data_IF_192125496819
#
_entry.id   IF_192125496819
#
_cell.length_a   1.000
_cell.length_b   1.000
_cell.length_c   1.000
_cell.angle_alpha   90.00
_cell.angle_beta   90.00
_cell.angle_gamma   90.00
#
_symmetry.space_group_name_H-M   'P 1'
#
loop_
_entity.id
_entity.type
_entity.pdbx_description
1 polymer ?
#
# COMPACT_ATOMS: atom_id res chain seq x y z
N UNK A 1 26.49 -10.87 -13.52
CA UNK A 1 25.53 -10.73 -12.96
C UNK A 1 26.14 -12.12 -12.15
N UNK A 2 26.22 -12.14 -10.98
CA UNK A 2 26.86 -13.31 -10.14
C UNK A 2 25.56 -12.89 -8.45
N UNK A 3 24.19 -13.93 -8.96
CA UNK A 3 23.64 -13.86 -7.55
C UNK A 3 24.36 -15.13 -7.22
N UNK A 4 23.65 -15.07 -6.10
CA UNK A 4 24.06 -16.12 -4.74
C UNK A 4 22.83 -17.07 -4.44
N UNK A 5 23.08 -18.30 -3.50
CA UNK A 5 22.32 -18.72 -3.10
C UNK A 5 21.30 -18.38 -1.63
N UNK A 6 22.46 -17.20 -1.06
CA UNK A 6 21.81 -16.36 -0.14
C UNK A 6 20.85 -15.35 -0.40
N UNK A 7 21.23 -14.39 -1.76
CA UNK A 7 19.82 -13.65 -2.15
C UNK A 7 18.78 -14.44 -2.82
N UNK A 8 19.10 -15.58 -3.34
CA UNK A 8 17.54 -16.36 -3.77
C UNK A 8 16.82 -16.65 -2.40
N UNK A 9 17.42 -17.03 -1.38
CA UNK A 9 16.96 -17.50 0.03
C UNK A 9 15.92 -16.64 0.76
N UNK A 10 17.13 -15.05 0.78
CA UNK A 10 16.61 -13.94 1.30
C UNK A 10 15.01 -13.17 0.52
N UNK A 11 15.18 -13.47 -1.19
CA UNK A 11 13.98 -12.71 -1.95
C UNK A 11 13.22 -13.68 -1.75
N UNK A 12 12.98 -15.19 -1.45
CA UNK A 12 12.41 -16.13 -0.99
C UNK A 12 11.33 -15.85 0.47
N UNK A 13 12.28 -15.54 1.20
CA UNK A 13 11.67 -15.31 2.69
C UNK A 13 10.98 -14.18 2.24
N UNK A 14 11.13 -13.05 1.74
CA UNK A 14 10.55 -11.50 1.56
C UNK A 14 9.32 -12.05 1.00
N UNK A 15 8.74 -12.45 -0.04
CA UNK A 15 7.85 -13.17 -1.01
C UNK A 15 6.89 -14.04 -0.30
N UNK A 16 7.49 -15.06 0.86
CA UNK A 16 6.81 -15.94 1.48
C UNK A 16 5.96 -14.52 2.39
N UNK A 17 6.23 -13.34 2.87
CA UNK A 17 6.05 -12.60 4.10
C UNK A 17 5.99 -13.47 5.49
N UNK A 18 5.99 -12.21 6.13
CA UNK A 18 6.29 -12.39 7.46
C UNK A 18 4.82 -12.61 8.51
N UNK A 19 3.59 -13.04 7.95
CA UNK A 19 2.47 -13.11 8.94
C UNK A 19 1.92 -12.07 9.97
N UNK A 20 2.35 -10.96 9.36
CA UNK A 20 1.97 -9.53 10.31
C UNK A 20 2.95 -9.31 11.55
N UNK A 21 4.09 -10.12 11.68
CA UNK A 21 4.96 -10.38 12.96
C UNK A 21 6.10 -9.11 12.24
N UNK A 22 6.39 -8.28 13.43
CA UNK A 22 6.90 -6.95 13.03
C UNK A 22 8.10 -7.41 12.94
N UNK A 23 8.70 -8.20 13.97
CA UNK A 23 9.96 -9.45 14.68
C UNK A 23 10.91 -9.81 13.28
N UNK A 24 9.67 -10.65 12.61
CA UNK A 24 10.09 -11.20 11.42
C UNK A 24 10.06 -10.44 10.64
N UNK A 25 9.53 -9.75 10.31
CA UNK A 25 9.68 -8.21 9.17
C UNK A 25 11.13 -7.29 9.22
N UNK A 26 11.34 -7.63 10.38
CA UNK A 26 12.80 -6.53 10.52
C UNK A 26 13.96 -7.43 9.96
N UNK A 27 14.06 -8.71 10.08
CA UNK A 27 14.87 -9.39 10.04
C UNK A 27 15.20 -10.16 9.03
N UNK A 28 13.95 -10.50 7.74
CA UNK A 28 13.59 -10.33 6.86
C UNK A 28 14.35 -9.49 5.84
N UNK A 29 13.90 -7.90 6.24
CA UNK A 29 14.30 -6.57 5.69
C UNK A 29 15.22 -6.63 5.48
N UNK A 30 16.22 -6.67 7.08
CA UNK A 30 17.63 -6.76 7.11
C UNK A 30 18.68 -7.84 5.78
N UNK A 31 18.44 -8.98 6.00
CA UNK A 31 18.90 -9.94 5.45
C UNK A 31 18.72 -9.92 4.04
N UNK A 32 17.38 -9.25 3.40
CA UNK A 32 17.79 -8.84 1.91
C UNK A 32 17.97 -8.08 1.09
N UNK A 33 18.08 -6.56 2.33
CA UNK A 33 19.25 -5.62 1.85
C UNK A 33 20.52 -5.65 1.52
N UNK A 34 21.49 -6.90 2.75
CA UNK A 34 22.74 -7.13 2.52
C UNK A 34 22.96 -8.58 1.57
N UNK A 35 21.94 -8.85 1.53
CA UNK A 35 21.82 -10.28 0.09
C UNK A 35 21.76 -9.13 -1.29
N UNK A 36 21.21 -7.89 -1.21
CA UNK A 36 21.29 -6.95 -2.50
C UNK A 36 22.88 -6.64 -2.42
N UNK A 37 23.03 -5.98 -1.62
CA UNK A 37 24.56 -5.39 -1.42
C UNK A 37 25.39 -6.20 -1.88
N UNK A 38 25.51 -7.68 -1.47
CA UNK A 38 26.65 -8.61 -1.91
C UNK A 38 26.71 -8.75 -3.06
N UNK A 39 25.43 -8.78 -3.52
CA UNK A 39 25.40 -9.59 -5.20
C UNK A 39 24.97 -8.58 -6.17
N UNK A 40 26.03 -9.22 -7.58
CA UNK A 40 26.10 -8.48 -8.99
C UNK A 40 25.10 -8.08 -9.70
N UNK A 41 23.82 -7.44 -9.07
CA UNK A 41 22.16 -7.86 -9.59
C UNK A 41 22.57 -6.86 -10.87
N UNK A 42 21.71 -7.13 -11.92
CA UNK A 42 21.67 -6.28 -12.97
C UNK A 42 21.31 -4.90 -12.81
N UNK A 43 21.56 -3.71 -13.34
CA UNK A 43 21.72 -2.27 -12.74
C UNK A 43 19.81 -2.19 -13.48
N UNK A 44 19.14 -2.72 -13.97
CA UNK A 44 17.10 -2.56 -14.49
C UNK A 44 16.79 -3.00 -12.87
N UNK A 45 17.36 -4.12 -12.07
CA UNK A 45 16.99 -4.08 -10.62
C UNK A 45 17.24 -3.17 -9.66
N UNK A 46 17.94 -2.16 -9.82
CA UNK A 46 18.15 -1.04 -9.19
C UNK A 46 17.17 -0.24 -9.24
N UNK A 47 16.50 0.01 -10.20
CA UNK A 47 15.58 0.95 -10.99
C UNK A 47 14.35 0.71 -11.27
N UNK A 48 13.37 1.68 -11.28
CA UNK A 48 12.17 1.38 -12.02
C UNK A 48 11.76 2.65 -12.97
N UNK A 49 11.27 1.80 -13.83
CA UNK A 49 10.10 3.10 -14.32
C UNK A 49 9.20 3.86 -14.58
N UNK A 50 8.79 4.88 -14.14
CA UNK A 50 7.61 5.38 -14.01
C UNK A 50 7.10 5.52 -12.13
N UNK A 51 6.01 5.58 -12.36
CA UNK A 51 5.24 4.98 -11.05
C UNK A 51 5.00 4.07 -10.02
N UNK A 52 5.19 3.64 -8.89
CA UNK A 52 5.20 2.63 -8.37
C UNK A 52 4.15 2.79 -7.17
N UNK A 53 3.04 2.22 -7.05
CA UNK A 53 2.22 2.28 -5.96
C UNK A 53 2.29 1.45 -5.10
N UNK A 54 1.30 2.12 -4.04
CA UNK A 54 1.28 0.95 -2.91
C UNK A 54 -0.17 1.35 -1.95
N UNK A 55 -0.89 0.32 -1.80
CA UNK A 55 -2.09 0.24 -0.56
C UNK A 55 -1.57 0.31 0.70
N UNK A 56 -2.07 0.83 1.23
CA UNK A 56 -2.05 0.98 3.09
C UNK A 56 -2.89 1.01 3.47
N UNK A 57 -3.43 0.22 4.44
CA UNK A 57 -4.59 0.47 5.65
C UNK A 57 -4.45 1.70 6.66
N UNK A 58 -5.07 2.82 6.50
CA UNK A 58 -4.32 4.17 7.18
C UNK A 58 -5.71 4.07 8.97
N UNK A 59 -5.01 4.00 9.58
CA UNK A 59 -5.91 3.55 11.05
C UNK A 59 -6.02 5.43 11.51
N UNK A 60 -7.27 5.81 11.86
CA UNK A 60 -7.36 7.18 11.32
C UNK A 60 -7.40 8.00 13.23
N UNK A 61 -7.53 7.15 14.25
CA UNK A 61 -6.99 6.87 15.46
C UNK A 61 -6.84 5.70 16.07
N UNK A 62 -5.24 5.83 16.89
CA UNK A 62 -5.08 4.50 17.74
C UNK A 62 -4.70 5.44 18.97
N UNK A 63 -5.23 4.56 20.56
CA UNK A 63 -5.33 5.00 21.45
C UNK A 63 -3.63 5.41 22.23
N UNK A 64 -2.39 4.51 21.37
CA UNK A 64 -1.28 4.33 21.49
C UNK A 64 -0.32 5.40 20.77
N UNK A 65 -0.86 5.82 19.62
CA UNK A 65 0.04 7.13 19.17
C UNK A 65 -0.78 7.94 18.10
N UNK A 66 -2.05 7.69 18.42
CA UNK A 66 -3.01 9.03 17.69
C UNK A 66 -3.27 8.37 16.07
N UNK A 67 -3.00 6.89 15.78
CA UNK A 67 -3.49 6.61 14.53
C UNK A 67 -2.17 7.17 13.39
N UNK A 68 -2.50 6.69 11.77
CA UNK A 68 -1.67 6.96 10.72
C UNK A 68 -2.21 8.38 10.40
N UNK A 69 -3.18 9.31 10.81
CA UNK A 69 -3.77 10.10 10.25
C UNK A 69 -2.31 11.19 10.81
N UNK A 70 -2.82 11.34 11.89
CA UNK A 70 -1.64 12.35 12.99
C UNK A 70 -0.06 12.28 12.41
N UNK A 71 0.78 11.98 12.09
CA UNK A 71 1.66 11.61 11.69
C UNK A 71 1.89 12.09 9.77
N UNK A 72 0.62 11.75 9.13
CA UNK A 72 0.72 12.26 7.65
C UNK A 72 0.29 13.41 8.08
N UNK A 73 -0.41 14.10 8.71
CA UNK A 73 -0.85 15.37 8.86
C UNK A 73 0.00 16.95 9.24
N UNK A 74 1.03 16.30 10.13
CA UNK A 74 1.78 17.02 11.12
C UNK A 74 3.18 17.24 10.66
N UNK A 75 3.22 15.68 9.96
CA UNK A 75 5.36 15.49 9.73
C UNK A 75 4.93 15.49 8.03
N UNK A 76 3.67 15.62 7.21
CA UNK A 76 3.90 15.38 5.77
C UNK A 76 4.01 13.71 5.31
N UNK A 77 4.22 12.92 6.32
CA UNK A 77 4.63 11.44 6.16
C UNK A 77 4.68 10.62 7.34
N UNK A 78 4.64 9.22 7.23
CA UNK A 78 4.56 7.84 7.75
C UNK A 78 5.69 7.59 7.47
N UNK A 79 6.70 7.08 8.35
CA UNK A 79 8.04 6.46 8.46
C UNK A 79 7.39 4.45 8.15
N UNK A 80 7.47 3.76 7.22
CA UNK A 80 7.46 2.18 7.31
C UNK A 80 8.70 1.64 6.82
N UNK A 81 9.47 2.24 6.76
CA UNK A 81 10.78 1.77 6.44
C UNK A 81 10.88 0.95 4.87
N UNK A 82 11.19 -0.50 5.16
CA UNK A 82 11.48 -1.27 3.68
C UNK A 82 9.94 -1.71 2.96
N UNK A 83 9.20 -2.03 2.10
CA UNK A 83 8.31 -2.08 1.56
C UNK A 83 7.78 -2.46 0.34
N UNK A 84 7.03 -3.32 -0.13
CA UNK A 84 6.77 -3.77 -1.44
C UNK A 84 5.85 -2.62 -1.95
N UNK A 85 6.20 -2.30 -3.49
CA UNK A 85 5.15 -1.47 -3.88
C UNK A 85 4.97 -2.37 -5.72
N UNK A 86 4.10 -1.59 -6.28
CA UNK A 86 3.81 -2.46 -7.63
C UNK A 86 3.76 -1.34 -8.70
N UNK A 87 4.31 -1.32 -10.10
CA UNK A 87 3.70 -0.93 -10.89
C UNK A 87 2.58 -0.61 -11.87
N UNK A 88 1.57 -1.58 -11.39
CA UNK A 88 -0.02 -1.88 -11.81
C UNK A 88 -0.45 -0.88 -10.79
N UNK A 89 -1.37 0.08 -11.10
CA UNK A 89 -2.18 0.56 -9.63
C UNK A 89 -3.42 -0.30 -9.92
N UNK A 90 -3.72 -1.06 -10.72
CA UNK A 90 -4.82 -1.67 -10.68
C UNK A 90 -4.95 -3.09 -9.50
N UNK A 91 -3.81 -3.28 -9.61
CA UNK A 91 -3.17 -4.11 -8.78
C UNK A 91 -2.93 -3.72 -7.68
N UNK A 92 -2.30 -2.55 -7.40
CA UNK A 92 -2.33 -1.55 -5.90
C UNK A 92 -3.48 -1.85 -5.26
N UNK A 93 -4.80 -1.53 -6.05
CA UNK A 93 -6.55 -0.91 -5.46
C UNK A 93 -6.69 -2.51 -5.23
N UNK A 94 -6.94 -3.69 -5.69
CA UNK A 94 -7.17 -4.67 -5.81
C UNK A 94 -6.49 -5.71 -4.45
N UNK A 95 -5.74 -5.49 -4.61
CA UNK A 95 -4.88 -6.21 -3.60
C UNK A 95 -5.37 -5.99 -2.23
N UNK A 96 -5.88 -7.51 -1.57
CA UNK A 96 -6.48 -7.60 -0.32
C UNK A 96 -7.68 -6.97 -0.41
N UNK A 97 -8.56 -7.13 0.36
CA UNK A 97 -10.44 -6.46 0.73
C UNK A 97 -10.09 -5.00 0.45
N UNK A 98 -11.03 -4.08 -0.17
CA UNK A 98 -11.13 -2.81 -0.79
C UNK A 98 -11.12 -1.79 1.11
N UNK A 99 -11.55 -2.62 1.76
CA UNK A 99 -11.91 -2.18 3.48
C UNK A 99 -11.26 -3.06 4.38
N UNK A 100 -11.12 -2.30 5.05
CA UNK A 100 -10.53 -3.33 6.62
C UNK A 100 -11.70 -2.52 8.21
N UNK A 101 -12.07 -2.58 8.79
CA UNK A 101 -12.92 -2.24 9.88
C UNK A 101 -11.78 -1.34 10.52
N UNK A 102 -12.12 -0.45 11.40
CA UNK A 102 -11.52 0.70 11.79
C UNK A 102 -10.28 1.24 10.87
N UNK A 103 -10.25 1.20 9.78
CA UNK A 103 -9.61 1.88 8.97
C UNK A 103 -10.12 2.31 7.31
N UNK A 104 -9.55 2.95 6.69
CA UNK A 104 -9.81 3.53 4.89
C UNK A 104 -8.65 2.61 4.44
N UNK A 105 -8.60 2.59 3.09
CA UNK A 105 -8.12 2.12 2.02
C UNK A 105 -7.21 3.14 1.30
N UNK A 106 -5.71 3.73 1.29
CA UNK A 106 -5.07 4.60 0.73
C UNK A 106 -4.33 3.93 -0.27
N UNK A 107 -3.85 4.74 -1.11
CA UNK A 107 -3.37 4.23 -2.61
C UNK A 107 -2.13 5.36 -2.50
N UNK A 108 -0.91 5.69 -2.61
CA UNK A 108 0.28 6.14 -2.57
C UNK A 108 0.79 5.41 -4.01
N UNK A 109 0.90 6.73 -4.89
CA UNK A 109 1.57 6.74 -5.95
C UNK A 109 3.65 7.30 -6.42
N UNK A 110 4.27 6.85 -6.37
CA UNK A 110 5.65 7.76 -6.30
C UNK A 110 6.71 7.09 -7.63
N UNK A 111 7.37 8.14 -8.21
CA UNK A 111 8.21 8.07 -8.93
C UNK A 111 9.59 7.60 -7.96
N UNK A 112 9.77 6.67 -7.79
CA UNK A 112 10.75 6.47 -7.29
C UNK A 112 12.45 6.60 -7.12
N UNK A 113 13.00 7.38 -6.67
CA UNK A 113 14.89 7.86 -7.13
C UNK A 113 15.45 6.31 -6.96
N UNK A 114 16.63 6.16 -7.52
CA UNK A 114 17.60 4.83 -7.92
C UNK A 114 17.80 4.66 -6.48
N UNK A 115 18.30 5.70 -5.99
CA UNK A 115 18.40 5.26 -4.21
C UNK A 115 17.59 4.84 -3.40
N UNK A 116 16.07 4.68 -3.76
CA UNK A 116 15.00 4.24 -2.70
C UNK A 116 14.61 3.21 -3.35
N UNK A 117 15.45 2.70 -4.79
CA UNK A 117 15.07 1.53 -5.24
C UNK A 117 15.53 0.20 -4.30
N UNK A 118 14.99 -0.69 -3.49
CA UNK A 118 16.15 -1.95 -3.06
C UNK A 118 16.51 -3.13 -3.56
N UNK A 119 15.04 -3.43 -4.51
CA UNK A 119 15.15 -4.42 -6.00
C UNK A 119 13.94 -4.51 -6.74
N UNK A 120 13.85 -4.31 -7.75
CA UNK A 120 12.79 -4.69 -8.80
C UNK A 120 12.55 -5.76 -9.15
N UNK A 121 12.09 -6.54 -8.48
CA UNK A 121 11.60 -8.23 -8.71
C UNK A 121 11.06 -8.13 -9.98
N UNK A 122 10.41 -7.66 -10.93
CA UNK A 122 10.05 -7.69 -11.98
C UNK A 122 11.01 -7.56 -12.97
N UNK A 123 11.82 -6.53 -12.98
CA UNK A 123 13.59 -6.33 -14.05
C UNK A 123 14.32 -7.76 -13.75
N UNK A 124 14.10 -8.28 -12.50
CA UNK A 124 14.62 -9.71 -12.16
C UNK A 124 14.26 -10.45 -13.12
N UNK A 125 12.71 -10.73 -13.53
CA UNK A 125 12.44 -11.84 -13.60
C UNK A 125 12.05 -12.01 -15.32
N UNK A 126 12.36 -10.75 -15.54
CA UNK A 126 12.57 -10.24 -17.05
C UNK A 126 13.89 -10.67 -17.57
N UNK A 127 15.04 -11.47 -16.65
CA UNK A 127 16.11 -11.51 -17.15
C UNK A 127 15.81 -13.25 -17.34
N UNK A 128 16.40 -13.97 -18.37
CA UNK A 128 16.00 -15.47 -18.75
C UNK A 128 17.31 -16.08 -17.66
N UNK A 129 18.68 -15.01 -17.77
CA UNK A 129 19.31 -16.46 -16.60
C UNK A 129 18.80 -16.19 -15.12
N UNK A 130 18.02 -15.00 -14.36
CA UNK A 130 17.74 -15.13 -13.45
C UNK A 130 16.50 -16.35 -13.01
N UNK A 131 15.89 -16.37 -14.27
CA UNK A 131 15.03 -17.49 -14.22
C UNK A 131 15.72 -18.98 -14.04
N UNK A 132 16.64 -18.98 -14.93
CA UNK A 132 17.27 -20.37 -14.53
C UNK A 132 18.34 -20.23 -13.18
N UNK A 133 18.72 -19.64 -12.63
CA UNK A 133 18.98 -19.10 -11.44
C UNK A 133 17.97 -19.57 -10.61
N UNK A 134 16.63 -19.69 -10.33
CA UNK A 134 15.77 -19.53 -9.94
C UNK A 134 15.31 -21.10 -9.64
N UNK A 135 14.87 -21.92 -11.16
CA UNK A 135 14.77 -22.60 -11.38
C UNK A 135 15.56 -24.38 -10.59
N UNK A 136 17.48 -23.70 -11.36
CA UNK A 136 18.21 -24.76 -10.45
C UNK A 136 18.72 -23.98 -8.88
N UNK A 137 18.59 -23.31 -7.88
CA UNK A 137 17.87 -22.98 -6.67
C UNK A 137 17.05 -23.86 -6.18
N UNK A 138 15.63 -24.06 -6.84
CA UNK A 138 14.67 -24.67 -6.59
C UNK A 138 14.72 -26.71 -6.36
N UNK A 139 15.56 -26.71 -7.94
CA UNK A 139 15.69 -28.15 -8.01
C UNK A 139 16.86 -28.74 -7.18
N UNK A 140 17.48 -28.14 -6.27
CA UNK A 140 18.47 -28.11 -5.26
C UNK A 140 17.70 -27.95 -3.92
N UNK A 141 16.36 -27.93 -3.87
CA UNK A 141 15.70 -27.81 -2.55
C UNK A 141 16.27 -26.42 -1.74
N UNK A 142 16.15 -25.54 -2.45
CA UNK A 142 16.95 -24.25 -2.05
C UNK A 142 15.90 -23.46 -1.10
N UNK A 143 16.32 -22.98 0.10
CA UNK A 143 15.25 -22.35 1.25
C UNK A 143 14.52 -21.14 0.20
N UNK A 144 13.26 -21.62 0.79
CA UNK A 144 12.07 -20.54 0.52
C UNK A 144 11.99 -20.56 -0.70
N UNK A 145 12.34 -21.68 -1.84
CA UNK A 145 12.19 -21.29 -3.20
C UNK A 145 11.02 -21.75 -3.84
N UNK A 146 10.21 -22.23 -3.01
CA UNK A 146 8.90 -22.60 -3.34
C UNK A 146 7.93 -20.99 -3.91
N UNK A 147 8.51 -20.38 -2.59
CA UNK A 147 7.97 -19.18 -2.62
C UNK A 147 8.54 -18.22 -3.77
N UNK A 148 9.83 -17.81 -4.66
CA UNK A 148 10.33 -17.77 -5.67
C UNK A 148 9.63 -18.39 -7.11
N UNK A 149 9.25 -19.39 -7.15
CA UNK A 149 8.11 -19.96 -7.89
C UNK A 149 7.33 -19.69 -8.06
N UNK A 150 6.19 -19.67 -6.71
CA UNK A 150 4.78 -18.95 -6.84
C UNK A 150 4.75 -17.75 -7.55
N UNK A 151 5.59 -16.91 -7.17
CA UNK A 151 5.90 -15.29 -8.03
C UNK A 151 5.02 -15.20 -9.38
N UNK A 152 3.93 -14.19 -9.46
CA UNK A 152 3.27 -13.88 -10.72
C UNK A 152 3.62 -12.95 -10.98
N UNK A 153 4.48 -12.46 -12.30
CA UNK A 153 4.58 -11.37 -12.88
C UNK A 153 3.98 -10.12 -12.62
N UNK A 154 2.38 -10.70 -12.96
CA UNK A 154 1.35 -9.41 -12.67
C UNK A 154 1.34 -8.80 -11.50
N UNK A 155 1.70 -8.69 -10.38
CA UNK A 155 2.12 -7.99 -9.77
C UNK A 155 3.68 -6.89 -9.52
N UNK A 156 4.21 -6.98 -10.57
CA UNK A 156 4.90 -6.18 -10.99
C UNK A 156 5.59 -5.35 -9.33
N UNK A 157 6.31 -6.47 -8.84
CA UNK A 157 6.53 -6.04 -7.20
C UNK A 157 8.19 -5.05 -7.77
N UNK A 158 8.07 -4.07 -6.89
CA UNK A 158 9.54 -3.35 -6.59
C UNK A 158 9.29 -3.34 -5.45
N UNK A 159 10.57 -3.40 -4.38
CA UNK A 159 11.15 -3.45 -2.84
C UNK A 159 11.42 -1.57 -3.23
N UNK A 160 10.79 -0.79 -2.23
CA UNK A 160 11.29 0.30 -1.79
C UNK A 160 11.95 0.80 -0.53
N UNK A 161 12.28 1.36 -0.64
CA UNK A 161 12.83 2.14 0.80
C UNK A 161 12.29 3.71 1.17
N UNK A 162 12.10 3.70 1.00
CA UNK A 162 10.65 5.11 1.09
C UNK A 162 9.80 5.38 2.43
N UNK A 163 9.71 6.71 3.03
CA UNK A 163 8.26 6.99 3.56
C UNK A 163 7.08 7.36 2.63
N UNK A 164 5.79 7.21 3.37
CA UNK A 164 4.67 7.40 2.50
C UNK A 164 4.53 8.92 2.78
N UNK A 165 4.41 9.70 1.53
CA UNK A 165 3.85 11.11 1.52
C UNK A 165 2.37 11.45 1.80
N UNK A 166 2.54 12.52 2.18
CA UNK A 166 1.38 12.74 1.88
C UNK A 166 0.72 13.29 0.41
N UNK A 167 1.26 13.98 0.01
CA UNK A 167 1.57 14.68 -1.59
C UNK A 167 1.50 13.04 -2.40
N UNK A 168 2.02 11.94 -1.96
CA UNK A 168 1.96 11.06 -2.71
C UNK A 168 0.37 10.06 -2.86
N UNK A 169 -0.12 10.82 -1.72
CA UNK A 169 -1.88 9.56 -2.00
C UNK A 169 -2.81 10.28 -2.68
N UNK A 170 -2.71 9.62 -3.54
CA UNK A 170 -3.49 9.37 -5.43
C UNK A 170 -5.03 8.75 -5.37
N UNK A 171 -4.97 7.62 -4.00
CA UNK A 171 -6.75 7.40 -3.97
C UNK A 171 -7.16 6.76 -2.44
N UNK A 172 -8.64 6.80 -2.24
CA UNK A 172 -9.27 6.93 -0.92
C UNK A 172 -9.87 5.87 -1.38
N UNK A 173 -10.04 4.65 -0.66
CA UNK A 173 -11.20 4.02 -0.32
C UNK A 173 -11.87 4.15 0.53
N UNK A 174 -13.16 3.73 1.00
CA UNK A 174 -14.19 3.94 2.42
C UNK A 174 -15.63 3.52 1.65
N UNK A 175 -16.77 3.76 2.72
CA UNK A 175 -17.75 3.12 2.61
C UNK A 175 -18.61 4.70 2.97
N UNK A 176 -20.24 4.56 2.83
CA UNK A 176 -20.46 5.53 3.22
C UNK A 176 -21.40 4.98 4.51
N UNK A 177 -21.60 6.12 5.14
CA UNK A 177 -22.66 5.29 6.03
C UNK A 177 -23.97 4.59 6.41
N UNK A 178 -24.52 3.59 6.83
CA UNK A 178 -25.50 2.85 6.23
C UNK A 178 -26.87 3.86 5.95
N UNK A 179 -27.64 3.18 4.71
CA UNK A 179 -28.58 4.28 4.34
C UNK A 179 -29.79 4.64 5.56
N UNK A 180 -29.47 4.35 6.54
CA UNK A 180 -30.54 4.78 7.93
C UNK A 180 -30.10 6.08 8.69
N UNK A 181 -28.56 5.96 8.62
CA UNK A 181 -27.63 7.41 9.12
C UNK A 181 -28.05 8.43 7.72
N UNK A 182 -27.81 7.82 6.67
CA UNK A 182 -27.95 8.88 6.12
C UNK A 182 -29.28 9.63 6.06
N UNK A 183 -30.11 9.09 6.28
CA UNK A 183 -31.31 9.44 6.45
C UNK A 183 -31.74 9.87 7.80
N UNK A 184 -31.11 10.14 8.47
CA UNK A 184 -30.74 10.40 10.34
C UNK A 184 -29.97 11.78 9.28
N UNK A 185 -29.19 12.27 8.78
CA UNK A 185 -28.50 13.28 8.35
C UNK A 185 -29.33 14.25 7.70
N UNK A 186 -30.11 13.41 6.75
CA UNK A 186 -30.59 14.56 5.58
C UNK A 186 -31.93 15.17 6.12
N UNK A 187 -32.09 14.04 7.72
CA UNK A 187 -33.51 15.14 8.36
C UNK A 187 -34.82 14.35 7.50
N UNK A 188 -34.97 13.10 7.00
CA UNK A 188 -35.56 12.47 6.66
C UNK A 188 -36.17 11.52 7.48
N UNK A 189 -37.50 11.94 7.73
CA UNK A 189 -38.27 11.40 9.10
C UNK A 189 -39.67 10.67 8.05
N UNK A 190 -40.43 10.48 7.01
CA UNK A 190 -41.03 9.55 6.56
C UNK A 190 -40.49 8.12 5.41
N UNK A 191 -41.51 7.57 5.18
CA UNK A 191 -41.00 6.25 4.64
C UNK A 191 -40.93 6.91 3.02
N UNK A 192 -41.85 7.84 2.50
CA UNK A 192 -41.97 8.35 1.37
C UNK A 192 -40.95 9.12 0.97
N UNK A 193 -40.47 10.32 1.60
CA UNK A 193 -39.46 10.82 2.06
C UNK A 193 -37.52 10.27 1.61
N UNK A 194 -37.87 9.04 2.30
CA UNK A 194 -36.60 7.27 2.38
C UNK A 194 -36.96 7.01 1.05
N UNK A 195 -37.51 6.42 0.80
CA UNK A 195 -37.93 5.95 -0.58
C UNK A 195 -37.60 6.69 -1.80
N UNK A 196 -37.89 8.08 -1.77
CA UNK A 196 -37.59 8.93 -2.72
C UNK A 196 -35.39 9.44 -2.73
N UNK A 197 -35.54 9.45 -1.25
CA UNK A 197 -34.05 9.45 -1.43
C UNK A 197 -33.37 7.97 -1.63
N UNK A 198 -33.58 6.93 -2.02
CA UNK A 198 -33.46 5.36 -2.31
C UNK A 198 -33.11 5.56 -3.44
N UNK A 199 -34.34 6.31 -4.21
CA UNK A 199 -34.34 5.86 -6.02
C UNK A 199 -33.55 6.73 -6.39
N UNK A 200 -33.20 8.31 -5.93
CA UNK A 200 -32.28 9.05 -5.87
C UNK A 200 -30.48 8.91 -6.46
N UNK A 201 -30.46 8.02 -5.04
CA UNK A 201 -29.07 7.49 -5.04
C UNK A 201 -28.94 6.13 -6.18
N UNK A 202 -30.63 5.25 -6.56
CA UNK A 202 -29.80 4.22 -7.53
C UNK A 202 -29.39 5.35 -8.59
N UNK A 203 -30.28 5.57 -8.86
CA UNK A 203 -30.52 6.93 -10.16
C UNK A 203 -29.54 7.19 -10.72
N UNK A 204 -28.34 7.33 -9.64
CA UNK A 204 -26.96 7.91 -9.63
C UNK A 204 -26.09 7.03 -9.28
N UNK A 205 -26.55 5.84 -9.17
CA UNK A 205 -25.44 4.66 -9.32
C UNK A 205 -24.80 4.46 -7.85
N UNK A 206 -25.18 4.90 -6.81
CA UNK A 206 -24.59 5.10 -5.57
C UNK A 206 -25.40 4.00 -4.67
N UNK A 207 -24.62 3.33 -4.20
CA UNK A 207 -25.48 2.10 -3.99
C UNK A 207 -24.24 2.71 -1.80
N UNK A 208 -25.51 3.40 -1.26
CA UNK A 208 -24.89 2.82 0.05
C UNK A 208 -24.35 1.83 0.68
N UNK A 209 -23.01 2.03 1.65
CA UNK A 209 -22.07 0.72 2.13
C UNK A 209 -21.50 0.08 1.07
N UNK A 210 -21.52 0.17 -0.19
CA UNK A 210 -20.38 0.15 -1.12
C UNK A 210 -19.31 0.72 -1.18
N UNK A 211 -17.77 -0.15 -1.11
CA UNK A 211 -16.71 0.55 -1.10
C UNK A 211 -16.39 1.33 -2.54
N UNK A 212 -16.01 2.66 -2.33
CA UNK A 212 -16.07 3.31 -3.48
C UNK A 212 -14.39 4.58 -3.35
N UNK A 213 -14.08 4.26 -4.25
CA UNK A 213 -12.59 4.60 -4.79
C UNK A 213 -12.76 6.12 -4.77
N UNK A 214 -12.92 7.05 -4.04
CA UNK A 214 -11.95 8.28 -4.47
C UNK A 214 -10.44 9.00 -5.49
N UNK A 215 -10.20 9.60 -6.47
CA UNK A 215 -9.20 9.54 -6.87
C UNK A 215 -8.44 10.81 -6.91
N UNK A 216 -7.32 11.12 -6.85
CA UNK A 216 -6.75 12.53 -7.80
C UNK A 216 -7.19 13.34 -6.83
N UNK A 217 -7.81 14.73 -7.14
CA UNK A 217 -8.47 15.68 -6.39
C UNK A 217 -9.10 15.63 -5.99
N UNK A 218 -10.25 15.04 -5.54
CA UNK A 218 -11.28 14.49 -4.53
C UNK A 218 -10.80 13.84 -3.26
N UNK A 219 -9.63 13.29 -3.54
CA UNK A 219 -8.94 12.94 -2.32
C UNK A 219 -7.65 13.60 -1.64
N UNK A 220 -7.47 14.90 -2.32
CA UNK A 220 -6.80 15.90 -2.15
C UNK A 220 -8.27 16.77 -1.51
N UNK A 221 -8.92 17.40 -2.07
CA UNK A 221 -9.83 18.10 -1.08
C UNK A 221 -10.48 17.39 0.26
N UNK A 222 -10.53 16.09 0.41
CA UNK A 222 -11.16 15.21 1.30
C UNK A 222 -10.17 15.32 2.37
N UNK A 223 -8.24 14.94 2.02
CA UNK A 223 -7.66 15.14 3.18
C UNK A 223 -7.86 16.45 3.99
N UNK A 224 -7.31 17.62 2.80
CA UNK A 224 -7.21 18.90 3.34
C UNK A 224 -8.12 19.58 4.40
N UNK A 225 -9.85 19.07 4.09
CA UNK A 225 -10.62 19.18 4.71
C UNK A 225 -10.41 18.60 6.23
N UNK A 226 -9.57 17.41 6.46
CA UNK A 226 -9.85 16.18 7.19
C UNK A 226 -8.41 16.67 7.91
N UNK A 227 -7.98 17.38 7.38
CA UNK A 227 -6.31 17.84 7.93
C UNK A 227 -6.72 19.46 9.03
N UNK A 228 -7.87 20.30 8.04
CA UNK A 228 -7.96 21.37 8.60
C UNK A 228 -8.81 21.13 10.13
N UNK A 229 -10.26 20.13 9.99
CA UNK A 229 -10.66 20.08 11.62
C UNK A 229 -9.96 19.55 12.07
N UNK A 230 -8.53 17.96 12.13
CA UNK A 230 -7.80 17.62 12.49
C UNK A 230 -7.19 18.79 13.82
N UNK A 231 -6.52 19.86 12.78
CA UNK A 231 -5.82 20.52 13.60
C UNK A 231 -6.69 21.55 13.83
N UNK A 232 -7.98 22.21 13.84
CA UNK A 232 -9.04 22.70 14.62
C UNK A 232 -9.17 21.71 15.79
N UNK A 233 -9.56 20.83 15.89
CA UNK A 233 -9.71 20.07 16.84
C UNK A 233 -8.76 19.98 17.86
N UNK A 234 -7.02 20.11 17.60
CA UNK A 234 -6.23 19.34 18.40
C UNK A 234 -4.93 20.10 18.06
N UNK A 235 -4.54 21.19 17.75
CA UNK A 235 -4.20 22.49 16.99
C UNK A 235 -3.40 22.79 18.69
N UNK A 236 -4.11 23.41 19.33
CA UNK A 236 -4.26 23.76 20.77
C UNK A 236 -3.28 23.24 21.57
N UNK A 237 -2.91 21.81 21.38
CA UNK A 237 -2.50 20.70 22.23
C UNK A 237 -1.04 20.52 21.44
N UNK A 238 -0.66 20.65 20.07
CA UNK A 238 0.48 20.40 19.51
C UNK A 238 1.35 21.76 19.70
N UNK A 239 0.85 23.16 19.93
CA UNK A 239 1.52 24.05 19.74
C UNK A 239 2.28 24.54 21.21
N UNK A 240 2.28 23.49 22.09
CA UNK A 240 3.19 23.61 23.61
C UNK A 240 4.51 23.11 23.23
#
# INVERSE_FOLDING_TARGET
MKITDRFLAALGAWQRGWKEDPARRLAITKELEEAVAADDLPAKASTASGLCYRKRFLVPTNPQNGGDLAPLFLTGRIEEGVASWTSDPRFAQDFKDPLREGTFSAIFARAPRPDEVVVNIQALWDEPDFRGLVENYAARSGENADALLHFKSRQSEVILRVALEYDDLVGLCGKSSPFEILCELEGLTTDEQRDHFWKRLIDENIFPEEPKWLQREAVQRVLDRTKKRFLDEWGHLISK
#
